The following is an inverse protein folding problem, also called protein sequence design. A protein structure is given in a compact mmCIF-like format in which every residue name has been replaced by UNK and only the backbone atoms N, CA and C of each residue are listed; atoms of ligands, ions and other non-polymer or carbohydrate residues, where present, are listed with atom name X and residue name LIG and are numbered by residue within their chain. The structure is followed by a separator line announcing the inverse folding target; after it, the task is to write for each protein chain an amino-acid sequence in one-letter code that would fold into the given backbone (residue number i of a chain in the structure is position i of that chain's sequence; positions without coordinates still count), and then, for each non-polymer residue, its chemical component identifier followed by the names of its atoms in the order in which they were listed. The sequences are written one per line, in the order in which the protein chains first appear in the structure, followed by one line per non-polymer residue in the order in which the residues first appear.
data_IF_906842041140
#
_entry.id   IF_906842041140
#
_cell.length_a   1.000
_cell.length_b   1.000
_cell.length_c   1.000
_cell.angle_alpha   90.00
_cell.angle_beta   90.00
_cell.angle_gamma   90.00
#
_symmetry.space_group_name_H-M   'P 1'
#
loop_
_entity.id
_entity.type
_entity.pdbx_description
1 polymer ?
#
# COMPACT_ATOMS: atom_id res chain seq x y z
N UNK A 1 -15.29 2.66 1.24
CA UNK A 1 -14.57 1.50 1.79
C UNK A 1 -15.53 0.53 1.06
N UNK A 2 -15.06 -0.83 0.95
CA UNK A 2 -15.41 -1.76 -0.22
C UNK A 2 -15.34 -3.46 0.63
N UNK A 3 -14.30 -3.37 2.06
CA UNK A 3 -14.10 -4.29 2.68
C UNK A 3 -14.67 -4.12 3.94
N UNK A 4 -14.57 -4.63 4.78
CA UNK A 4 -15.01 -4.91 6.71
C UNK A 4 -14.29 -5.70 6.85
N UNK A 5 -14.37 -5.33 8.55
CA UNK A 5 -13.95 -5.87 9.58
C UNK A 5 -14.68 -7.45 9.74
N UNK A 6 -13.60 -8.48 9.66
CA UNK A 6 -14.43 -9.81 9.22
C UNK A 6 -14.11 -10.14 8.23
N UNK A 7 -13.97 -9.43 6.85
CA UNK A 7 -13.36 -9.89 5.53
C UNK A 7 -13.14 -10.64 5.48
N UNK A 8 -12.46 -11.93 4.74
CA UNK A 8 -11.93 -13.03 4.54
C UNK A 8 -11.66 -12.69 2.77
N UNK A 9 -10.21 -12.70 2.82
CA UNK A 9 -9.77 -12.52 1.29
C UNK A 9 -9.07 -13.90 1.00
N UNK A 10 -9.28 -14.05 0.11
CA UNK A 10 -8.67 -15.58 -0.48
C UNK A 10 -8.96 -16.64 0.20
N UNK A 11 -9.99 -16.67 1.27
CA UNK A 11 -9.87 -17.55 2.08
C UNK A 11 -9.05 -17.93 2.89
N UNK A 12 -7.75 -17.01 3.31
CA UNK A 12 -6.66 -16.88 4.39
C UNK A 12 -6.42 -15.82 5.35
N UNK A 13 -6.62 -14.98 3.97
CA UNK A 13 -6.21 -13.46 5.28
C UNK A 13 -7.70 -12.34 5.88
N UNK A 14 -7.80 -12.91 7.27
CA UNK A 14 -9.03 -12.14 7.85
C UNK A 14 -9.05 -11.02 8.32
N UNK A 15 -9.27 -10.06 8.03
CA UNK A 15 -9.49 -8.46 7.67
C UNK A 15 -9.98 -8.01 9.26
N UNK A 16 -9.33 -7.52 10.18
CA UNK A 16 -9.53 -7.11 11.41
C UNK A 16 -9.86 -6.00 12.22
N UNK A 17 -8.96 -4.63 11.14
CA UNK A 17 -8.95 -3.48 11.54
C UNK A 17 -8.27 -2.90 10.44
N UNK A 18 -9.11 -1.55 9.91
CA UNK A 18 -8.95 -0.87 8.64
C UNK A 18 -7.84 0.22 9.18
N UNK A 19 -6.46 0.29 8.95
CA UNK A 19 -5.24 1.23 8.76
C UNK A 19 -5.74 3.11 8.23
N UNK A 20 -6.27 2.93 6.83
CA UNK A 20 -5.99 3.40 5.89
C UNK A 20 -6.62 3.81 4.59
N UNK A 21 -6.62 4.61 3.82
CA UNK A 21 -7.01 4.58 2.07
C UNK A 21 -6.49 5.95 2.13
N UNK A 22 -5.94 5.77 0.71
CA UNK A 22 -4.87 6.67 0.15
C UNK A 22 -5.58 6.54 -1.95
N UNK A 23 -5.24 7.32 -2.09
CA UNK A 23 -5.00 7.60 -3.94
C UNK A 23 -5.08 5.47 -4.36
N UNK A 24 -4.58 5.21 -4.39
CA UNK A 24 -3.86 3.71 -4.76
C UNK A 24 -5.12 2.33 -4.00
N UNK A 25 -6.11 2.95 -2.92
CA UNK A 25 -6.32 1.57 -2.25
C UNK A 25 -5.90 1.77 -1.04
N UNK A 26 -6.93 0.61 -0.44
CA UNK A 26 -7.15 0.47 1.45
C UNK A 26 -6.20 -0.34 2.14
N UNK A 27 -6.03 0.06 3.18
CA UNK A 27 -4.55 -1.01 3.40
C UNK A 27 -5.34 -1.43 5.45
N UNK A 28 -5.55 -2.17 5.66
CA UNK A 28 -6.05 -3.13 6.75
C UNK A 28 -5.05 -4.10 7.44
N UNK A 29 -4.99 -4.51 8.39
CA UNK A 29 -4.32 -5.29 9.48
C UNK A 29 -5.48 -6.36 9.27
N UNK A 30 -4.92 -7.62 9.45
CA UNK A 30 -5.19 -8.64 8.82
C UNK A 30 -4.79 -9.94 9.93
N UNK A 31 -5.42 -11.37 10.34
CA UNK A 31 -4.72 -12.27 10.30
C UNK A 31 -4.67 -13.55 9.50
N UNK A 32 -3.31 -13.66 9.07
CA UNK A 32 -3.29 -14.74 8.24
C UNK A 32 -3.72 -16.25 9.06
N UNK A 33 -4.50 -17.01 8.68
CA UNK A 33 -5.21 -18.03 8.96
C UNK A 33 -4.53 -19.13 8.97
N UNK A 34 -3.43 -18.99 7.86
CA UNK A 34 -2.48 -20.05 7.97
C UNK A 34 -1.24 -20.22 9.02
N UNK A 35 -0.53 -18.58 9.37
CA UNK A 35 0.40 -18.81 10.16
C UNK A 35 -0.19 -18.08 11.94
N UNK A 36 -1.71 -17.45 11.73
CA UNK A 36 -1.81 -16.60 13.08
C UNK A 36 -0.96 -15.46 13.26
N UNK A 37 -0.79 -15.19 12.25
CA UNK A 37 0.41 -13.88 12.59
C UNK A 37 -0.46 -12.73 11.81
N UNK A 38 0.02 -11.52 12.89
CA UNK A 38 -1.12 -10.10 11.96
C UNK A 38 0.23 -10.02 10.85
N UNK A 39 -0.97 -9.55 9.86
CA UNK A 39 -0.01 -8.89 8.55
C UNK A 39 -0.42 -7.72 8.15
N UNK A 40 0.41 -6.32 7.23
CA UNK A 40 -0.84 -5.24 6.52
C UNK A 40 -1.31 -5.81 5.40
N UNK A 41 -2.19 -5.95 4.86
CA UNK A 41 -3.01 -5.76 3.46
C UNK A 41 -2.76 -4.72 2.94
N UNK A 42 -2.18 -4.59 2.09
CA UNK A 42 -2.58 -2.79 1.16
C UNK A 42 -3.42 -3.58 -0.29
N UNK A 43 -4.67 -3.32 -0.37
CA UNK A 43 -5.55 -3.84 -1.48
C UNK A 43 -5.38 -2.66 -2.45
N UNK A 44 -5.25 -2.63 -3.61
CA UNK A 44 -5.03 -1.83 -4.64
C UNK A 44 -6.49 -1.61 -5.18
N UNK A 45 -6.41 -0.47 -5.54
CA UNK A 45 -7.57 -0.33 -6.68
C UNK A 45 -8.10 -1.03 -7.85
N UNK A 46 -8.40 -1.33 -9.19
CA UNK A 46 -9.24 -2.15 -9.65
C UNK A 46 -8.05 -1.61 -11.27
N UNK A 47 -7.16 -2.44 -11.27
CA UNK A 47 -6.36 -2.07 -12.75
C UNK A 47 -6.85 -2.68 -14.17
N UNK A 48 -6.68 -2.33 -15.26
CA UNK A 48 -6.73 -3.07 -16.42
C UNK A 48 -5.33 -4.00 -16.39
N UNK A 49 -5.06 -4.61 -17.42
CA UNK A 49 -4.34 -5.46 -17.52
C UNK A 49 -2.70 -4.66 -17.82
N UNK A 50 -2.94 -3.55 -18.52
CA UNK A 50 -1.44 -3.10 -18.78
C UNK A 50 -0.84 -2.64 -17.34
N UNK A 51 -1.86 -2.07 -16.44
CA UNK A 51 -1.55 -1.42 -15.33
C UNK A 51 -1.27 -2.79 -14.40
N UNK A 52 -1.64 -4.09 -14.04
CA UNK A 52 -1.77 -4.97 -13.34
C UNK A 52 0.16 -5.16 -13.87
N UNK A 53 0.48 -5.70 -15.07
CA UNK A 53 1.57 -6.05 -15.67
C UNK A 53 2.74 -5.12 -14.94
N UNK A 54 2.57 -3.61 -15.09
CA UNK A 54 3.66 -2.55 -14.88
C UNK A 54 3.45 -2.91 -13.14
N UNK A 55 2.37 -2.94 -12.45
CA UNK A 55 2.40 -3.55 -10.86
C UNK A 55 3.48 -4.72 -10.66
N UNK A 56 2.82 -5.31 -11.65
CA UNK A 56 3.84 -6.52 -10.97
C UNK A 56 5.26 -6.80 -11.23
N UNK A 57 6.03 -6.49 -12.83
CA UNK A 57 7.06 -5.95 -12.96
C UNK A 57 7.52 -5.03 -11.38
N UNK A 58 6.95 -3.67 -11.36
CA UNK A 58 7.26 -2.82 -9.87
C UNK A 58 7.39 -3.83 -8.45
N UNK A 59 6.46 -4.94 -8.43
CA UNK A 59 6.50 -5.77 -6.99
C UNK A 59 7.89 -6.77 -6.77
N UNK A 60 8.09 -7.48 -8.81
CA UNK A 60 9.37 -8.22 -8.71
C UNK A 60 10.63 -7.21 -7.77
N UNK A 61 10.99 -6.19 -8.65
CA UNK A 61 11.94 -5.21 -8.58
C UNK A 61 11.95 -5.53 -6.95
N UNK A 62 10.48 -5.08 -6.76
CA UNK A 62 10.91 -5.21 -5.10
C UNK A 62 10.94 -5.92 -3.75
N UNK A 63 10.45 -7.34 -4.62
CA UNK A 63 10.66 -8.27 -3.95
C UNK A 63 12.30 -9.18 -3.66
N UNK A 64 13.48 -8.17 -5.11
CA UNK A 64 14.71 -8.71 -4.56
C UNK A 64 15.04 -7.75 -3.70
N UNK A 65 14.93 -7.01 -3.49
CA UNK A 65 15.76 -5.85 -2.32
C UNK A 65 15.07 -6.47 -1.44
N UNK A 66 16.68 -6.43 -0.36
CA UNK A 66 16.75 -7.33 1.52
C UNK A 66 17.75 -5.97 1.94
N UNK A 67 16.81 -5.72 2.83
CA UNK A 67 17.84 -4.32 3.56
C UNK A 67 16.61 -4.64 5.14
N UNK A 68 17.79 -4.16 5.95
CA UNK A 68 16.70 -4.01 7.65
C UNK A 68 15.63 -2.53 7.09
N UNK A 69 16.07 -1.66 6.59
CA UNK A 69 15.61 -0.61 7.02
C UNK A 69 14.56 -0.40 5.26
N UNK A 70 14.33 -1.48 5.13
CA UNK A 70 13.63 -1.90 3.77
C UNK A 70 11.95 -2.27 3.99
N UNK A 71 10.93 -1.92 4.33
CA UNK A 71 9.96 -2.95 4.32
C UNK A 71 9.32 -3.06 2.87
N UNK A 72 9.73 -4.54 2.64
CA UNK A 72 8.71 -5.25 1.62
C UNK A 72 7.36 -6.14 1.62
N UNK A 73 6.60 -6.03 0.64
CA UNK A 73 5.84 -6.82 0.28
C UNK A 73 6.03 -8.50 0.42
N UNK A 74 5.61 -9.36 1.44
CA UNK A 74 6.39 -10.72 1.32
C UNK A 74 5.39 -11.56 0.06
N UNK A 75 4.26 -11.04 -0.29
CA UNK A 75 3.55 -11.86 -1.30
C UNK A 75 2.54 -10.80 -2.01
N UNK A 76 2.49 -10.62 -3.49
CA UNK A 76 1.51 -10.29 -4.47
C UNK A 76 0.22 -11.50 -4.64
N UNK A 77 -0.96 -11.42 -4.34
CA UNK A 77 -2.35 -11.64 -4.48
C UNK A 77 -2.97 -10.87 -5.78
N UNK A 78 -4.28 -11.34 -6.25
CA UNK A 78 -5.32 -11.01 -6.55
C UNK A 78 -6.75 -11.79 -6.49
N UNK A 79 -7.42 -10.26 -5.67
CA UNK A 79 -8.49 -11.00 -4.93
C UNK A 79 -9.41 -12.18 -6.05
N UNK A 80 -9.76 -13.13 -5.69
CA UNK A 80 -10.46 -14.09 -6.66
C UNK A 80 -12.03 -13.23 -7.04
N UNK A 81 -12.59 -12.43 -6.21
CA UNK A 81 -14.16 -11.70 -6.23
C UNK A 81 -13.93 -10.51 -6.77
N UNK A 82 -12.73 -9.69 -6.87
CA UNK A 82 -12.64 -8.32 -7.65
C UNK A 82 -11.71 -8.22 -8.28
N UNK A 83 -11.00 -9.45 -8.68
CA UNK A 83 -10.34 -8.85 -9.41
C UNK A 83 -8.61 -7.88 -8.74
N UNK A 84 -9.20 -7.59 -7.81
CA UNK A 84 -7.90 -6.06 -7.31
C UNK A 84 -6.65 -6.56 -6.71
N UNK A 85 -5.49 -6.07 -7.01
CA UNK A 85 -4.37 -6.67 -6.53
C UNK A 85 -4.27 -6.53 -5.20
N UNK A 86 -3.67 -7.23 -4.39
CA UNK A 86 -2.66 -6.70 -3.13
C UNK A 86 -1.77 -7.25 -2.58
N UNK A 87 -1.28 -6.90 -1.73
CA UNK A 87 0.38 -6.84 -1.12
C UNK A 87 0.17 -7.41 0.01
N UNK A 88 0.63 -8.23 0.72
CA UNK A 88 0.81 -8.83 1.98
C UNK A 88 2.33 -8.25 2.36
N UNK A 89 2.26 -7.83 3.55
CA UNK A 89 3.77 -6.92 4.25
C UNK A 89 3.46 -7.01 5.64
N UNK A 90 4.85 -7.34 6.24
CA UNK A 90 4.62 -7.37 7.90
C UNK A 90 4.14 -6.34 8.70
N UNK A 91 3.16 -5.94 9.95
CA UNK A 91 2.48 -5.57 10.29
C UNK A 91 3.27 -4.70 10.93
N UNK A 92 3.54 -3.52 10.91
CA UNK A 92 3.99 -2.44 12.17
C UNK A 92 2.83 -1.60 12.80
N UNK A 93 3.12 -2.02 14.39
CA UNK A 93 2.16 -1.61 15.32
C UNK A 93 2.18 -0.48 15.91
N UNK A 94 3.42 0.38 15.50
CA UNK A 94 3.92 1.65 16.07
C UNK A 94 3.62 2.50 14.79
N UNK A 95 2.78 2.54 13.74
CA UNK A 95 2.75 3.03 12.62
C UNK A 95 3.87 3.58 12.20
N UNK A 96 3.52 4.88 11.43
CA UNK A 96 4.35 5.62 10.49
C UNK A 96 4.78 7.17 11.73
N UNK A 97 5.71 8.04 10.99
CA UNK A 97 6.33 8.80 11.49
C UNK A 97 5.75 9.83 11.77
N UNK A 98 4.52 9.94 11.14
CA UNK A 98 4.18 10.88 10.87
C UNK A 98 3.17 11.25 12.22
N UNK A 99 3.14 10.21 13.20
CA UNK A 99 1.89 10.12 14.65
C UNK A 99 2.95 10.96 15.47
N UNK A 100 4.24 11.28 15.11
CA UNK A 100 5.54 11.68 16.19
C UNK A 100 6.30 12.52 15.61
N UNK A 101 5.68 13.45 14.68
CA UNK A 101 6.09 15.15 14.64
C UNK A 101 5.64 15.64 15.63
N UNK A 102 7.17 16.41 16.27
CA UNK A 102 7.22 17.40 17.12
C UNK A 102 7.28 16.43 18.83
N UNK A 103 7.17 15.22 18.64
CA UNK A 103 7.25 14.33 20.06
C UNK A 103 8.53 13.27 19.79
N UNK A 104 9.37 13.33 18.98
CA UNK A 104 10.39 12.56 19.08
C UNK A 104 11.51 12.76 19.54
N UNK A 105 12.14 12.13 20.39
CA UNK A 105 13.47 11.99 21.81
C UNK A 105 14.43 12.56 20.34
N UNK A 106 15.72 12.62 21.04
CA UNK A 106 16.99 12.74 20.07
C UNK A 106 16.84 11.76 19.91
N UNK A 107 17.46 11.06 20.70
CA UNK A 107 18.08 9.64 20.60
C UNK A 107 16.78 8.41 19.26
N UNK A 108 15.81 8.83 19.43
CA UNK A 108 14.86 8.39 18.31
C UNK A 108 15.11 9.44 16.97
N UNK A 109 15.16 10.68 16.73
CA UNK A 109 15.54 11.52 15.57
C UNK A 109 17.36 11.06 15.09
N UNK A 110 17.94 10.93 15.71
CA UNK A 110 19.36 9.92 15.34
C UNK A 110 18.93 8.58 14.88
N UNK A 111 18.12 7.74 15.32
CA UNK A 111 18.04 6.53 14.77
C UNK A 111 17.35 6.63 13.56
N UNK A 112 15.94 7.48 13.46
CA UNK A 112 15.27 7.95 12.55
C UNK A 112 16.27 8.54 10.83
N UNK A 113 17.31 9.01 11.07
CA UNK A 113 18.33 9.92 10.37
C UNK A 113 19.20 8.53 10.08
N UNK A 114 19.83 8.03 11.13
CA UNK A 114 20.66 6.72 10.68
C UNK A 114 19.61 5.60 9.95
N UNK A 115 18.80 5.23 9.56
CA UNK A 115 18.04 4.06 9.51
C UNK A 115 17.10 4.56 7.75
N UNK A 116 16.64 5.68 8.09
CA UNK A 116 16.40 6.28 6.72
C UNK A 116 17.76 6.40 5.65
N UNK A 117 18.72 7.21 6.24
CA UNK A 117 19.60 7.29 5.42
C UNK A 117 20.38 5.62 4.71
N UNK A 118 20.22 4.96 5.44
CA UNK A 118 20.59 3.58 5.45
C UNK A 118 20.15 2.93 4.20
N UNK A 119 18.39 2.90 4.79
CA UNK A 119 18.00 2.61 3.90
C UNK A 119 17.72 3.00 2.48
N UNK A 120 17.87 4.23 2.24
CA UNK A 120 18.61 5.06 0.69
C UNK A 120 19.83 5.24 -0.02
N UNK A 121 20.47 5.11 1.20
CA UNK A 121 21.86 4.37 0.77
C UNK A 121 21.82 3.20 -0.36
N UNK A 122 21.41 2.38 0.14
CA UNK A 122 20.81 0.86 -0.56
C UNK A 122 20.22 0.82 -1.17
N UNK A 123 18.83 1.55 -1.83
CA UNK A 123 18.67 1.81 -2.55
C UNK A 123 18.86 2.24 -4.12
N UNK A 124 19.86 3.38 -3.52
CA UNK A 124 20.83 3.98 -4.47
C UNK A 124 22.00 3.56 -5.30
N UNK A 125 22.48 2.11 -4.29
CA UNK A 125 23.60 1.53 -4.52
C UNK A 125 23.21 0.42 -5.57
N UNK A 126 22.08 0.29 -6.22
CA UNK A 126 21.65 -0.63 -7.25
C UNK A 126 21.93 0.11 -8.45
N UNK A 127 21.97 -1.20 -9.85
CA UNK A 127 22.44 -0.57 -11.04
C UNK A 127 21.29 -1.28 -11.58
N UNK A 128 20.10 -0.41 -12.74
CA UNK A 128 20.17 1.22 -12.34
C UNK A 128 19.69 1.51 -11.21
N UNK A 129 20.12 2.61 -10.37
CA UNK A 129 20.01 2.95 -9.26
C UNK A 129 18.61 3.42 -9.15
N UNK A 130 17.50 2.79 -8.03
CA UNK A 130 16.41 3.23 -7.31
C UNK A 130 16.02 4.14 -7.10
N UNK A 131 15.19 5.55 -6.90
CA UNK A 131 15.03 6.30 -6.33
C UNK A 131 13.50 6.19 -5.97
N UNK A 132 13.45 6.59 -4.50
CA UNK A 132 12.07 6.26 -3.59
C UNK A 132 10.98 7.24 -4.64
N UNK A 133 11.12 8.56 -4.88
CA UNK A 133 10.73 9.41 -5.92
C UNK A 133 8.99 10.00 -4.18
N UNK A 134 8.80 9.72 -2.98
CA UNK A 134 8.27 9.72 -2.65
C UNK A 134 8.18 9.29 -0.55
N UNK A 135 9.39 10.20 -0.61
CA UNK A 135 9.54 10.31 1.20
C UNK A 135 8.90 11.29 1.62
N UNK A 136 8.60 10.88 2.58
CA UNK A 136 7.25 11.29 3.29
C UNK A 136 7.26 10.65 4.59
N UNK A 137 6.75 11.53 6.08
CA UNK A 137 6.42 10.87 7.27
C UNK A 137 5.85 9.65 7.40
N UNK A 138 4.65 9.54 6.01
CA UNK A 138 3.57 8.36 6.09
C UNK A 138 4.33 7.01 5.56
N UNK A 139 5.44 7.27 4.97
CA UNK A 139 6.07 5.97 4.03
C UNK A 139 7.45 5.89 4.64
N UNK A 140 7.38 6.02 6.08
CA UNK A 140 8.35 5.48 7.08
C UNK A 140 8.07 4.95 8.16
N UNK A 141 7.79 3.25 8.12
CA UNK A 141 6.98 2.79 9.81
C UNK A 141 8.00 2.69 10.35
N UNK A 142 7.24 2.09 11.80
CA UNK A 142 8.20 1.94 12.79
C UNK A 142 8.05 0.69 13.31
N UNK A 143 9.09 -0.31 13.29
CA UNK A 143 9.28 -1.72 13.58
C UNK A 143 8.67 -1.73 14.68
N UNK A 144 8.37 -3.01 15.56
CA UNK A 144 7.91 -3.34 17.12
C UNK A 144 9.06 -3.34 18.13
N UNK A 145 10.66 -3.09 17.13
CA UNK A 145 11.58 -3.15 18.03
C UNK A 145 12.41 -1.16 17.82
N UNK A 146 11.51 -0.22 17.56
CA UNK A 146 11.85 1.14 17.44
C UNK A 146 12.23 1.15 16.31
N UNK A 147 12.62 0.57 14.85
CA UNK A 147 13.86 0.64 13.67
C UNK A 147 12.57 1.54 13.19
N UNK A 148 13.49 2.35 12.11
CA UNK A 148 12.56 3.04 11.05
C UNK A 148 12.68 2.02 9.77
N UNK A 149 11.70 2.06 9.05
CA UNK A 149 11.75 1.22 7.73
C UNK A 149 11.16 1.85 6.99
N UNK A 150 11.32 2.12 5.87
CA UNK A 150 11.03 2.98 4.36
C UNK A 150 10.11 1.64 3.53
N UNK A 151 8.64 2.29 3.54
CA UNK A 151 7.87 1.26 2.65
C UNK A 151 7.36 2.52 0.86
N UNK A 152 6.75 1.25 -0.02
CA UNK A 152 6.35 1.96 -0.83
C UNK A 152 7.12 2.48 -1.77
N UNK A 153 8.61 2.07 -1.81
CA UNK A 153 9.62 2.17 -2.90
C UNK A 153 9.18 0.95 -3.58
N UNK A 154 9.78 1.62 -5.24
CA UNK A 154 9.46 0.75 -6.19
C UNK A 154 8.39 1.20 -7.21
N UNK A 155 7.60 1.99 -6.52
CA UNK A 155 6.65 2.12 -6.77
C UNK A 155 6.81 3.31 -7.87
N UNK A 156 6.73 3.09 -9.67
CA UNK A 156 7.37 3.97 -10.46
C UNK A 156 6.67 4.87 -10.70
N UNK A 157 7.34 5.85 -10.96
CA UNK A 157 6.29 7.80 -11.82
C UNK A 157 5.91 6.85 -12.42
N UNK A 158 5.60 6.27 -13.50
CA UNK A 158 4.42 5.74 -14.27
C UNK A 158 3.53 4.72 -14.11
N UNK A 159 3.71 3.81 -13.52
CA UNK A 159 2.99 3.03 -12.41
C UNK A 159 1.83 4.06 -11.15
N UNK A 160 2.51 5.23 -10.84
CA UNK A 160 1.62 6.20 -10.27
C UNK A 160 0.60 6.71 -10.56
N UNK A 161 1.15 7.45 -11.70
CA UNK A 161 0.24 8.48 -12.78
C UNK A 161 -1.12 6.82 -13.57
N UNK A 162 -0.75 5.83 -13.54
CA UNK A 162 -2.01 4.86 -14.12
C UNK A 162 -2.63 4.63 -13.12
N UNK A 163 -2.59 4.11 -11.98
CA UNK A 163 -2.43 4.00 -11.40
C UNK A 163 -3.83 5.66 -10.45
N UNK A 164 -3.33 6.90 -10.81
CA UNK A 164 -4.03 7.76 -10.18
C UNK A 164 -5.16 7.86 -11.81
N UNK A 165 -4.97 7.21 -12.89
CA UNK A 165 -6.04 7.60 -14.19
C UNK A 165 -7.41 6.40 -13.93
N UNK A 166 -6.89 5.38 -13.34
CA UNK A 166 -7.62 3.91 -12.80
C UNK A 166 -8.45 4.87 -11.58
N UNK A 167 -8.23 5.58 -10.84
CA UNK A 167 -8.83 5.99 -9.34
C UNK A 167 -9.80 6.96 -10.14
N UNK A 168 -9.51 8.04 -10.80
CA UNK A 168 -10.31 8.82 -11.17
C UNK A 168 -11.79 8.31 -12.32
N UNK A 169 -11.65 7.42 -13.00
CA UNK A 169 -12.14 6.39 -14.01
C UNK A 169 -12.84 6.25 -12.82
N UNK A 170 -12.97 5.21 -11.80
CA UNK A 170 -13.92 4.60 -10.98
C UNK A 170 -14.55 5.54 -10.25
N UNK A 171 -14.09 6.62 -9.83
CA UNK A 171 -14.92 7.55 -9.65
C UNK A 171 -16.37 8.23 -10.02
N UNK A 172 -15.69 8.47 -11.72
CA UNK A 172 -16.87 9.17 -12.47
C UNK A 172 -17.63 8.11 -12.70
N UNK A 173 -17.30 6.42 -12.48
CA UNK A 173 -18.33 5.48 -12.89
C UNK A 173 -19.64 5.38 -11.83
N UNK A 174 -19.30 5.89 -10.82
CA UNK A 174 -19.83 5.97 -9.16
C UNK A 174 -20.73 6.97 -9.27
N UNK A 175 -20.76 8.14 -9.92
CA UNK A 175 -21.66 9.15 -10.15
C UNK A 175 -22.67 9.19 -11.09
N UNK A 176 -22.75 7.87 -11.97
CA UNK A 176 -23.76 7.93 -12.63
C UNK A 176 -25.23 7.48 -11.61
N UNK A 177 -25.83 8.51 -11.04
CA UNK A 177 -26.97 8.31 -10.79
C UNK A 177 -28.36 7.75 -11.66
N UNK A 178 -28.88 6.88 -11.81
CA UNK A 178 -29.84 6.05 -12.44
C UNK A 178 -31.35 6.56 -12.36
N UNK A 179 -31.40 8.18 -11.97
CA UNK A 179 -32.69 8.76 -11.68
C UNK A 179 -32.66 9.54 -12.72
N UNK A 180 -32.92 8.97 -13.93
CA UNK A 180 -33.94 10.11 -14.93
C UNK A 180 -34.82 9.68 -15.98
N UNK A 181 -35.99 8.86 -15.65
CA UNK A 181 -36.82 8.39 -16.47
C UNK A 181 -37.49 9.16 -16.03
N UNK A 182 -38.29 10.05 -15.93
CA UNK A 182 -39.51 11.28 -16.35
C UNK A 182 -40.36 10.32 -17.54
N UNK A 183 -41.47 9.72 -17.16
CA UNK A 183 -42.25 9.32 -18.11
C UNK A 183 -43.51 10.63 -19.20
N UNK A 184 -42.68 11.46 -19.63
CA UNK A 184 -43.40 11.80 -20.64
C UNK A 184 -45.30 11.59 -21.06
N UNK A 185 -45.97 12.15 -20.24
CA UNK A 185 -47.32 12.00 -20.18
C UNK A 185 -47.92 12.60 -21.74
N UNK A 186 -48.26 11.95 -22.57
CA UNK A 186 -49.39 12.28 -23.26
C UNK A 186 -51.06 12.69 -22.81
N UNK A 187 -51.20 13.92 -23.34
CA UNK A 187 -52.57 14.65 -23.27
C UNK A 187 -53.22 14.70 -24.41
#
# INVERSE_FOLDING_TARGET
MKYSEGYLLDNRYQFERFIGSGTFGEVWVATDKATDIEVAIKVYISMDETGFQEFKKEFQISFELNHSNLLHANYLGVNAEDKRPYLVMPFCPNGSVSSQIGSMGEADLWRFIRDVASGLAYLHSKTPPIIHQDIKPDNILILKNGDFVITDFGISKQLRATLRKSALFDLRKGSKDPTDHHPVRKG
#
